data_IF_551894791919
#
_entry.id   IF_551894791919
#
_cell.length_a   1.000
_cell.length_b   1.000
_cell.length_c   1.000
_cell.angle_alpha   90.00
_cell.angle_beta   90.00
_cell.angle_gamma   90.00
#
_symmetry.space_group_name_H-M   'P 1'
#
loop_
_entity.id
_entity.type
_entity.pdbx_description
1 polymer ?
#
# COMPACT_ATOMS: atom_id res chain seq x y z
N UNK A 1 -32.32 0.65 -20.97
CA UNK A 1 -30.80 0.52 -20.41
C UNK A 1 -29.75 0.31 -21.46
N UNK A 2 -29.48 1.84 -21.93
CA UNK A 2 -28.50 2.26 -23.24
C UNK A 2 -26.91 1.25 -22.30
N UNK A 3 -25.94 0.82 -23.28
CA UNK A 3 -24.80 0.45 -23.02
C UNK A 3 -23.62 1.48 -21.90
N UNK A 4 -24.50 2.42 -21.65
CA UNK A 4 -23.80 3.64 -21.24
C UNK A 4 -23.53 4.19 -19.32
N UNK A 5 -24.00 3.97 -18.85
CA UNK A 5 -24.48 3.93 -17.66
C UNK A 5 -23.57 2.22 -16.37
N UNK A 6 -22.23 2.28 -17.14
CA UNK A 6 -21.19 1.24 -16.31
C UNK A 6 -20.48 2.36 -15.40
N UNK A 7 -19.82 2.13 -14.39
CA UNK A 7 -18.78 2.40 -13.82
C UNK A 7 -17.75 2.83 -14.33
N UNK A 8 -17.75 1.42 -15.52
CA UNK A 8 -16.28 1.53 -16.50
C UNK A 8 -16.69 1.44 -17.97
N UNK A 9 -16.74 2.48 -18.45
CA UNK A 9 -16.79 2.40 -19.82
C UNK A 9 -16.02 1.26 -20.45
N UNK A 10 -16.96 0.66 -21.69
CA UNK A 10 -16.32 -1.07 -22.36
C UNK A 10 -16.13 -1.73 -21.04
N UNK A 11 -16.76 -1.93 -19.92
CA UNK A 11 -17.02 -3.08 -19.03
C UNK A 11 -15.22 -3.72 -18.59
N UNK A 12 -15.09 -4.93 -17.77
CA UNK A 12 -14.22 -5.66 -17.15
C UNK A 12 -12.50 -5.41 -17.95
N UNK A 13 -13.27 -5.64 -19.38
CA UNK A 13 -11.74 -5.50 -20.21
C UNK A 13 -11.33 -4.55 -20.05
N UNK A 14 -12.01 -3.21 -20.67
CA UNK A 14 -11.09 -1.81 -20.47
C UNK A 14 -10.58 -1.63 -18.86
N UNK A 15 -10.92 -2.22 -18.10
CA UNK A 15 -10.28 -2.38 -16.50
C UNK A 15 -8.77 -3.36 -17.01
N UNK A 16 -8.42 -3.95 -17.21
CA UNK A 16 -7.26 -4.99 -17.86
C UNK A 16 -6.38 -3.93 -18.44
N UNK A 17 -6.94 -3.21 -19.71
CA UNK A 17 -6.44 -2.43 -20.85
C UNK A 17 -5.77 -1.39 -19.86
N UNK A 18 -6.62 -0.58 -19.07
CA UNK A 18 -6.31 0.63 -18.01
C UNK A 18 -5.11 0.02 -17.07
N UNK A 19 -5.33 -0.71 -16.06
CA UNK A 19 -4.48 -1.70 -15.37
C UNK A 19 -2.90 -1.85 -16.18
N UNK A 20 -3.13 -2.42 -17.53
CA UNK A 20 -2.02 -2.62 -18.38
C UNK A 20 -0.98 -1.79 -18.90
N UNK A 21 -1.94 -0.71 -18.89
CA UNK A 21 -1.52 0.30 -19.55
C UNK A 21 -0.12 1.41 -19.26
N UNK A 22 -0.55 0.93 -17.98
CA UNK A 22 0.99 1.99 -17.29
C UNK A 22 2.21 1.02 -16.53
N UNK A 23 1.87 -0.54 -17.50
CA UNK A 23 3.41 -1.64 -16.60
C UNK A 23 3.93 -2.09 -17.40
N UNK A 24 4.41 -1.04 -18.76
CA UNK A 24 5.48 -0.97 -19.64
C UNK A 24 7.10 -1.26 -18.63
N UNK A 25 7.71 -2.18 -19.38
CA UNK A 25 8.82 -2.55 -18.76
C UNK A 25 9.73 -1.01 -18.37
N UNK A 26 10.77 -1.17 -17.49
CA UNK A 26 11.92 -0.81 -17.76
C UNK A 26 12.96 -1.02 -18.78
N UNK A 27 13.73 -0.24 -19.12
CA UNK A 27 15.17 -0.05 -19.69
C UNK A 27 16.25 -0.20 -18.85
N UNK A 28 16.73 -1.48 -18.18
CA UNK A 28 17.60 -2.05 -17.04
C UNK A 28 18.99 -2.58 -17.82
N UNK A 29 20.09 -1.81 -17.70
CA UNK A 29 21.17 -1.74 -17.60
C UNK A 29 21.74 -3.00 -16.69
N UNK A 30 22.65 -3.47 -16.52
CA UNK A 30 23.28 -4.61 -15.77
C UNK A 30 24.10 -3.92 -14.35
N UNK A 31 24.16 -2.55 -14.48
CA UNK A 31 24.42 -1.63 -13.54
C UNK A 31 23.03 -1.11 -12.50
N UNK A 32 21.89 -1.13 -13.12
CA UNK A 32 20.63 -0.19 -12.89
C UNK A 32 20.60 -0.83 -11.37
N UNK A 33 20.44 -2.17 -10.95
CA UNK A 33 19.84 -2.25 -9.49
C UNK A 33 21.06 -3.03 -9.19
N UNK A 34 21.50 -3.87 -7.43
CA UNK A 34 22.29 -4.56 -7.23
C UNK A 34 21.83 -5.23 -7.25
N UNK A 35 22.57 -6.21 -7.73
CA UNK A 35 23.01 -7.79 -7.81
C UNK A 35 21.99 -8.81 -6.78
N UNK A 36 20.90 -10.21 -6.85
CA UNK A 36 20.42 -10.00 -5.37
C UNK A 36 21.44 -11.30 -4.61
N UNK A 37 22.08 -11.36 -4.93
CA UNK A 37 23.14 -11.85 -4.07
C UNK A 37 24.10 -10.56 -3.25
N UNK A 38 23.48 -9.62 -3.56
CA UNK A 38 24.64 -8.09 -2.67
C UNK A 38 24.59 -8.31 -1.33
N UNK A 39 25.47 -7.54 -0.61
CA UNK A 39 25.58 -7.15 0.76
C UNK A 39 24.58 -6.40 0.89
N UNK A 40 23.55 -6.35 1.93
CA UNK A 40 22.67 -5.16 2.49
C UNK A 40 22.99 -4.22 3.60
N UNK A 41 24.35 -4.60 3.89
CA UNK A 41 24.58 -3.79 5.02
C UNK A 41 25.72 -3.00 5.09
N UNK A 42 26.04 -2.21 3.85
CA UNK A 42 26.70 -1.04 3.20
C UNK A 42 25.35 0.03 2.91
N UNK A 43 23.64 -0.67 2.73
CA UNK A 43 23.42 0.21 2.49
C UNK A 43 22.46 0.67 3.41
N UNK A 44 22.70 0.17 4.62
CA UNK A 44 22.20 0.98 5.95
C UNK A 44 22.68 1.99 6.44
N UNK A 45 24.00 1.79 6.01
CA UNK A 45 24.77 3.13 6.32
C UNK A 45 25.28 3.95 5.96
N UNK A 46 24.77 4.03 4.56
CA UNK A 46 24.70 5.08 3.66
C UNK A 46 23.67 5.40 3.20
N UNK A 47 24.12 6.97 3.16
CA UNK A 47 22.72 7.53 2.94
C UNK A 47 22.56 8.56 1.52
N UNK A 48 21.51 8.22 1.00
CA UNK A 48 21.43 9.11 -0.13
C UNK A 48 21.20 10.88 -0.03
N UNK A 49 22.15 11.31 -0.72
CA UNK A 49 22.55 12.86 -1.04
C UNK A 49 21.63 13.14 -2.26
N UNK A 50 21.93 14.96 -1.92
CA UNK A 50 21.11 15.50 -3.51
C UNK A 50 21.80 15.38 -4.57
N UNK A 51 22.53 14.07 -4.63
CA UNK A 51 23.54 13.81 -5.89
C UNK A 51 22.59 12.87 -6.88
N UNK A 52 21.54 12.27 -6.13
CA UNK A 52 21.24 11.06 -6.57
C UNK A 52 19.88 11.51 -7.31
N UNK A 53 19.49 12.69 -7.01
CA UNK A 53 18.03 13.46 -7.67
C UNK A 53 18.21 14.37 -8.94
N UNK A 54 20.01 14.01 -9.16
CA UNK A 54 20.55 14.82 -10.37
C UNK A 54 21.03 13.25 -11.48
N UNK A 55 21.23 14.05 -12.50
CA UNK A 55 21.85 13.19 -13.98
C UNK A 55 23.28 12.67 -13.21
N UNK A 56 23.58 11.66 -13.55
CA UNK A 56 25.14 10.91 -13.08
C UNK A 56 26.07 11.59 -13.97
N UNK A 57 27.15 11.52 -13.83
CA UNK A 57 28.52 11.78 -14.76
C UNK A 57 28.36 10.63 -15.84
N UNK A 58 28.63 10.75 -17.34
CA UNK A 58 28.47 9.55 -17.83
C UNK A 58 26.86 9.19 -18.60
N UNK A 59 25.71 9.26 -17.87
CA UNK A 59 24.64 9.43 -18.44
C UNK A 59 24.34 9.95 -20.24
N UNK A 60 23.45 9.18 -20.32
CA UNK A 60 23.19 9.77 -22.18
C UNK A 60 22.50 10.77 -21.78
N UNK A 61 22.73 11.70 -23.20
CA UNK A 61 22.13 13.18 -22.82
C UNK A 61 20.37 12.84 -23.27
N UNK A 62 19.68 11.72 -23.41
CA UNK A 62 18.29 11.03 -23.30
C UNK A 62 18.89 10.22 -22.63
N UNK A 63 18.42 10.72 -21.29
CA UNK A 63 17.53 9.40 -19.72
C UNK A 63 16.66 8.86 -20.60
N UNK A 64 17.15 7.00 -19.72
CA UNK A 64 16.23 6.11 -19.92
C UNK A 64 15.05 6.26 -18.98
N UNK A 65 14.04 5.92 -19.66
CA UNK A 65 13.10 5.62 -18.54
C UNK A 65 12.88 5.26 -16.84
N UNK A 66 14.22 4.16 -16.71
CA UNK A 66 14.53 4.02 -15.16
C UNK A 66 15.18 5.32 -14.66
N UNK A 67 16.11 5.78 -15.52
CA UNK A 67 17.25 6.57 -14.68
C UNK A 67 15.96 7.60 -14.45
N UNK A 68 15.22 8.34 -15.08
CA UNK A 68 14.36 9.11 -14.70
C UNK A 68 13.71 9.18 -14.06
N UNK A 69 13.39 7.89 -14.08
CA UNK A 69 12.29 7.04 -12.16
C UNK A 69 13.06 6.86 -11.19
N UNK A 70 14.19 7.18 -11.20
CA UNK A 70 15.28 6.53 -10.21
C UNK A 70 15.69 8.04 -9.63
N UNK A 71 15.56 9.01 -10.12
CA UNK A 71 15.66 10.00 -9.70
C UNK A 71 14.58 11.21 -9.33
N UNK A 72 13.26 10.73 -9.91
CA UNK A 72 12.02 11.25 -9.57
C UNK A 72 11.82 10.64 -7.93
N UNK A 73 12.34 9.33 -7.97
CA UNK A 73 12.15 8.67 -6.41
C UNK A 73 12.98 9.47 -5.76
N UNK A 74 14.42 9.25 -5.99
CA UNK A 74 15.14 9.93 -5.01
C UNK A 74 15.29 11.11 -4.48
N UNK A 75 14.53 12.05 -5.25
CA UNK A 75 14.10 13.13 -3.86
C UNK A 75 13.52 13.13 -2.98
N UNK A 76 12.33 11.85 -2.93
CA UNK A 76 11.82 11.56 -1.54
C UNK A 76 12.64 10.93 -0.51
N UNK A 77 13.81 10.48 -1.22
CA UNK A 77 14.58 9.59 -0.32
C UNK A 77 15.78 10.65 0.36
N UNK A 78 16.15 12.32 0.00
CA UNK A 78 17.28 12.34 -0.07
C UNK A 78 17.81 12.08 1.61
N UNK A 79 18.47 12.38 2.87
CA UNK A 79 18.86 12.32 4.27
C UNK A 79 18.38 10.53 4.26
N UNK A 80 17.67 9.75 3.49
CA UNK A 80 17.39 8.36 4.35
C UNK A 80 18.50 7.57 3.54
N UNK A 81 18.34 6.65 4.27
CA UNK A 81 19.18 5.17 4.00
C UNK A 81 18.94 5.13 2.47
N UNK A 82 20.08 4.56 1.83
CA UNK A 82 20.23 4.06 0.32
C UNK A 82 19.20 2.52 0.14
N UNK A 83 19.35 1.95 1.44
CA UNK A 83 18.35 0.67 1.65
C UNK A 83 16.82 0.85 1.00
N UNK A 84 16.47 1.94 1.96
CA UNK A 84 15.28 2.71 1.53
C UNK A 84 14.88 2.88 0.21
N UNK A 85 15.89 3.79 -0.27
CA UNK A 85 15.83 4.00 -1.82
C UNK A 85 15.80 2.53 -2.18
N UNK A 86 16.74 1.92 -2.25
CA UNK A 86 16.67 0.55 -3.24
C UNK A 86 15.21 -0.23 -2.94
N UNK A 87 14.24 -0.32 -1.66
CA UNK A 87 13.01 -0.84 -1.78
C UNK A 87 12.12 -0.11 -2.88
N UNK A 88 12.18 1.08 -2.63
CA UNK A 88 11.56 1.68 -3.72
C UNK A 88 11.54 1.79 -4.97
N UNK A 89 12.71 1.58 -5.27
CA UNK A 89 13.10 1.23 -6.74
C UNK A 89 12.87 0.03 -6.97
N UNK A 90 13.02 -1.38 -6.03
CA UNK A 90 12.77 -2.83 -6.43
C UNK A 90 11.31 -2.50 -6.77
N UNK A 91 10.30 -1.82 -5.96
CA UNK A 91 8.51 -1.53 -5.60
C UNK A 91 8.42 -1.09 -7.32
N UNK A 92 9.38 -0.64 -7.86
CA UNK A 92 9.21 0.72 -9.00
C UNK A 92 9.07 -0.26 -10.13
N UNK A 93 9.96 -1.48 -10.09
CA UNK A 93 10.08 -2.10 -10.78
C UNK A 93 9.30 -3.45 -11.36
N UNK A 94 9.14 -4.11 -10.27
CA UNK A 94 7.93 -5.35 -9.83
C UNK A 94 6.59 -4.85 -9.97
N UNK A 95 6.65 -3.59 -10.46
CA UNK A 95 4.85 -2.98 -10.93
C UNK A 95 5.21 -3.41 -12.62
N UNK A 96 5.94 -3.78 -13.03
CA UNK A 96 6.40 -3.99 -14.16
C UNK A 96 6.40 -5.10 -15.25
N UNK A 97 5.32 -5.29 -16.14
CA UNK A 97 5.11 -6.64 -16.77
C UNK A 97 6.10 -7.49 -17.09
N UNK A 98 7.76 -7.20 -17.13
CA UNK A 98 8.73 -7.64 -17.58
C UNK A 98 9.78 -7.70 -16.03
N UNK A 99 9.53 -7.76 -14.91
CA UNK A 99 10.74 -6.92 -14.16
C UNK A 99 11.74 -8.84 -14.18
N UNK A 100 13.06 -8.65 -14.01
CA UNK A 100 13.72 -9.93 -13.73
C UNK A 100 13.70 -10.77 -12.33
N UNK A 101 13.20 -11.99 -12.53
CA UNK A 101 13.07 -12.59 -11.05
C UNK A 101 14.13 -12.28 -10.03
N UNK A 102 15.58 -11.83 -10.51
CA UNK A 102 16.18 -11.12 -9.23
C UNK A 102 16.01 -10.02 -8.64
N UNK A 103 14.80 -9.29 -9.21
CA UNK A 103 14.60 -8.18 -8.51
C UNK A 103 13.62 -8.66 -7.32
N UNK A 104 12.82 -9.48 -7.12
CA UNK A 104 11.74 -9.93 -6.71
C UNK A 104 12.43 -10.63 -5.59
N UNK A 105 13.39 -11.51 -5.58
CA UNK A 105 14.23 -12.25 -4.91
C UNK A 105 15.24 -10.93 -4.09
N UNK A 106 15.79 -10.31 -4.36
CA UNK A 106 16.53 -9.24 -3.97
C UNK A 106 15.28 -7.81 -3.15
N UNK A 107 14.26 -7.63 -3.17
CA UNK A 107 13.15 -7.45 -2.89
C UNK A 107 13.10 -8.00 -1.40
N UNK A 108 12.61 -9.42 -1.62
CA UNK A 108 12.20 -10.56 -0.08
C UNK A 108 13.19 -10.52 0.45
N UNK A 109 14.61 -10.67 -0.11
CA UNK A 109 15.64 -10.79 1.32
C UNK A 109 16.06 -9.51 2.57
N UNK A 110 15.46 -8.31 1.34
CA UNK A 110 15.50 -6.43 1.59
C UNK A 110 14.74 -7.17 2.99
N UNK A 111 13.60 -7.46 2.89
CA UNK A 111 12.01 -7.58 4.18
C UNK A 111 12.77 -8.50 4.87
N UNK A 112 13.21 -9.72 4.47
CA UNK A 112 13.88 -11.27 5.69
C UNK A 112 14.86 -10.31 6.49
N UNK A 113 15.42 -9.82 5.70
CA UNK A 113 17.18 -9.51 6.29
C UNK A 113 17.00 -7.92 7.81
N UNK A 114 16.19 -7.00 6.70
CA UNK A 114 16.41 -5.61 7.11
C UNK A 114 15.26 -4.93 7.58
N UNK A 115 14.22 -5.77 7.81
CA UNK A 115 12.86 -5.03 7.92
C UNK A 115 12.75 -4.39 9.20
N UNK A 116 13.40 -4.21 10.01
CA UNK A 116 13.77 -3.42 10.96
C UNK A 116 13.81 -1.65 10.63
N UNK A 117 15.01 -2.21 9.78
CA UNK A 117 15.73 -0.63 9.44
C UNK A 117 14.34 0.11 8.17
N UNK A 118 14.30 -0.90 7.44
CA UNK A 118 13.15 -0.61 6.69
C UNK A 118 12.01 0.38 7.15
N UNK A 119 11.26 -0.29 8.50
CA UNK A 119 10.22 0.52 9.04
C UNK A 119 10.83 1.35 9.94
N UNK A 120 11.48 1.69 9.38
CA UNK A 120 12.19 3.17 10.47
C UNK A 120 12.52 4.15 9.13
N UNK A 121 12.81 3.69 8.41
CA UNK A 121 13.33 4.71 7.23
C UNK A 121 12.52 4.93 6.12
N UNK A 122 11.19 3.99 6.42
CA UNK A 122 10.32 4.23 5.20
C UNK A 122 9.41 5.12 5.62
N UNK A 123 8.58 6.28 4.84
CA UNK A 123 7.22 6.41 5.45
C UNK A 123 6.25 5.66 4.73
N UNK A 124 4.84 5.47 5.74
CA UNK A 124 3.60 4.94 5.74
C UNK A 124 3.63 4.18 4.11
N UNK A 125 3.67 5.48 3.26
CA UNK A 125 3.25 5.22 1.88
C UNK A 125 3.96 4.51 1.25
N UNK A 126 5.20 4.05 1.45
CA UNK A 126 6.06 3.01 0.66
C UNK A 126 6.43 1.78 1.76
N UNK A 127 5.99 1.96 2.79
CA UNK A 127 5.71 0.68 3.70
C UNK A 127 4.18 0.22 3.54
N UNK A 128 3.11 0.60 3.02
CA UNK A 128 1.99 0.49 1.86
C UNK A 128 2.42 -0.51 1.22
N UNK A 129 3.76 0.70 0.23
CA UNK A 129 3.33 -0.26 -1.05
C UNK A 129 4.17 -1.50 -0.74
N UNK A 130 5.26 -1.43 -0.05
CA UNK A 130 6.11 -2.68 0.27
C UNK A 130 5.20 -3.89 0.61
N UNK A 131 4.07 -3.78 1.28
CA UNK A 131 3.09 -4.75 1.87
C UNK A 131 2.22 -5.50 0.42
N UNK A 132 1.99 -4.55 -0.45
CA UNK A 132 1.63 -4.77 -1.50
C UNK A 132 1.80 -5.30 -2.40
N UNK A 133 3.33 -5.34 -2.54
CA UNK A 133 4.15 -5.66 -3.71
C UNK A 133 4.30 -6.95 -3.31
N UNK A 134 4.71 -7.68 -1.83
CA UNK A 134 4.32 -9.45 -1.67
C UNK A 134 2.74 -9.90 -2.64
N UNK A 135 1.74 -9.08 -2.69
CA UNK A 135 1.13 -9.97 -3.32
C UNK A 135 0.62 -10.50 -4.88
N UNK A 136 1.73 -9.99 -5.46
CA UNK A 136 1.84 -10.76 -6.74
C UNK A 136 3.55 -11.44 -6.82
N UNK A 137 4.71 -10.91 -5.53
CA UNK A 137 6.37 -11.40 -5.85
C UNK A 137 6.73 -11.97 -4.29
N UNK A 138 5.37 -12.22 -3.54
CA UNK A 138 5.59 -12.99 -2.26
C UNK A 138 6.17 -14.52 -2.63
N UNK A 139 7.48 -14.68 -1.72
CA UNK A 139 8.28 -15.97 -1.51
C UNK A 139 7.23 -17.45 -1.16
N UNK A 140 5.98 -16.90 0.13
CA UNK A 140 5.60 -17.93 0.18
C UNK A 140 3.74 -17.46 -0.19
N UNK A 141 3.27 -18.72 -0.11
CA UNK A 141 1.55 -18.79 -0.53
C UNK A 141 1.13 -17.49 0.50
N UNK A 142 1.47 -17.84 1.96
CA UNK A 142 0.82 -16.87 2.60
C UNK A 142 1.64 -15.33 2.77
N UNK A 143 2.75 -14.96 2.37
CA UNK A 143 3.13 -13.89 1.87
C UNK A 143 1.98 -13.18 0.73
N UNK A 144 1.74 -13.83 -0.31
CA UNK A 144 0.96 -13.15 -1.54
C UNK A 144 -0.23 -13.15 -1.22
N UNK A 145 -0.92 -14.56 -0.11
CA UNK A 145 -2.89 -14.28 0.45
C UNK A 145 -2.79 -12.62 1.13
N UNK A 146 -1.77 -12.64 1.76
CA UNK A 146 -1.59 -11.47 2.75
C UNK A 146 -1.64 -10.19 2.38
N UNK A 147 -0.18 -10.40 1.42
CA UNK A 147 -0.32 -9.16 0.50
C UNK A 147 -1.33 -8.97 -0.47
N UNK A 148 -2.22 -9.56 -1.12
CA UNK A 148 -3.72 -9.00 -1.54
C UNK A 148 -4.61 -8.76 -0.59
N UNK A 149 -4.61 -9.66 0.20
CA UNK A 149 -5.74 -8.84 1.02
C UNK A 149 -5.08 -7.30 1.92
N UNK A 150 -3.77 -7.08 2.33
CA UNK A 150 -4.12 -5.88 2.65
C UNK A 150 -3.76 -4.88 0.92
N UNK A 151 -3.37 -5.04 0.11
CA UNK A 151 -3.34 -4.12 -1.35
C UNK A 151 -5.20 -4.14 -1.36
N UNK A 152 -5.93 -4.69 -1.28
CA UNK A 152 -7.48 -4.68 -0.89
C UNK A 152 -8.12 -3.54 -0.02
N UNK A 153 -7.41 -3.95 1.12
CA UNK A 153 -7.77 -3.38 2.40
C UNK A 153 -7.48 -1.57 2.09
N UNK A 154 -6.31 -1.78 1.76
CA UNK A 154 -5.25 -0.08 1.49
C UNK A 154 -6.21 0.47 0.84
N UNK A 155 -5.89 -0.22 -0.41
CA UNK A 155 -7.06 0.47 -1.90
C UNK A 155 -8.11 0.80 -1.44
N UNK A 156 -9.07 -0.01 -1.51
CA UNK A 156 -10.32 0.37 -0.84
C UNK A 156 -10.33 1.40 0.14
N UNK A 157 -9.69 1.65 1.20
CA UNK A 157 -9.44 2.63 2.22
C UNK A 157 -9.14 4.20 1.29
N UNK A 158 -8.03 3.82 1.00
CA UNK A 158 -7.88 5.28 -0.24
C UNK A 158 -9.07 5.91 -0.57
N UNK A 159 -9.64 4.74 -1.59
CA UNK A 159 -10.90 5.40 -2.69
C UNK A 159 -11.86 5.76 -1.78
N UNK A 160 -12.03 5.40 -0.63
CA UNK A 160 -12.91 5.74 0.57
C UNK A 160 -12.73 7.01 1.15
N UNK A 161 -11.37 6.89 1.73
CA UNK A 161 -11.47 8.10 2.14
C UNK A 161 -11.20 9.28 1.22
N UNK A 162 -10.89 9.55 0.08
CA UNK A 162 -10.64 10.51 -0.92
C UNK A 162 -12.07 10.86 -1.27
N UNK A 163 -13.04 10.23 -1.52
CA UNK A 163 -14.37 10.47 -1.63
C UNK A 163 -14.78 11.07 -0.47
N UNK A 164 -14.83 10.75 0.46
CA UNK A 164 -15.38 11.06 1.97
C UNK A 164 -14.42 12.36 2.48
N UNK A 165 -12.84 12.92 1.50
CA UNK A 165 -12.88 14.50 1.68
C UNK A 165 -14.31 15.52 1.13
N UNK A 166 -14.67 15.45 0.00
CA UNK A 166 -15.96 15.86 -0.59
C UNK A 166 -17.22 15.93 0.52
N UNK A 167 -17.35 15.11 1.44
CA UNK A 167 -17.96 15.78 2.67
C UNK A 167 -18.16 17.24 3.14
N UNK A 168 -17.54 17.62 3.57
CA UNK A 168 -17.46 18.69 4.14
C UNK A 168 -16.82 18.74 5.29
N UNK A 169 -16.37 17.26 6.19
CA UNK A 169 -15.92 17.04 7.38
C UNK A 169 -14.45 16.42 7.25
N UNK A 170 -13.63 17.01 8.51
CA UNK A 170 -12.42 16.84 8.94
C UNK A 170 -12.43 14.75 8.22
N UNK A 171 -11.03 14.41 8.35
CA UNK A 171 -11.30 12.84 8.52
C UNK A 171 -11.37 12.27 9.54
N UNK A 172 -11.12 12.51 10.75
CA UNK A 172 -11.12 11.68 12.45
C UNK A 172 -12.55 12.48 12.72
N UNK A 173 -13.57 12.83 12.08
CA UNK A 173 -14.90 13.41 12.50
C UNK A 173 -16.11 12.11 11.88
N UNK A 174 -16.70 11.86 12.69
CA UNK A 174 -17.39 10.63 12.02
C UNK A 174 -19.25 11.02 11.53
N UNK A 175 -19.71 10.47 10.86
CA UNK A 175 -20.80 11.49 10.43
C UNK A 175 -22.17 10.87 11.63
N UNK A 176 -22.40 11.97 11.99
CA UNK A 176 -23.48 11.21 13.18
C UNK A 176 -24.64 11.05 12.56
N UNK A 177 -25.81 10.86 13.48
CA UNK A 177 -27.07 9.58 13.40
C UNK A 177 -28.07 10.19 12.22
N UNK A 178 -28.64 11.74 12.90
CA UNK A 178 -29.93 12.18 12.24
C UNK A 178 -30.25 12.56 10.78
N UNK A 179 -28.60 12.62 10.35
CA UNK A 179 -28.88 12.92 8.87
C UNK A 179 -28.54 11.76 7.84
N UNK A 180 -29.11 10.36 8.55
CA UNK A 180 -28.59 8.78 7.96
C UNK A 180 -30.08 8.91 6.97
N UNK A 181 -29.09 8.69 5.63
CA UNK A 181 -30.33 8.26 4.31
C UNK A 181 -30.49 7.22 4.80
N UNK A 182 -32.13 6.49 4.70
CA UNK A 182 -32.40 5.30 4.82
C UNK A 182 -32.62 4.92 2.93
N UNK A 183 -31.49 4.13 2.64
CA UNK A 183 -31.44 3.63 1.46
C UNK A 183 -31.31 2.41 1.75
N UNK A 184 -31.35 1.03 0.48
CA UNK A 184 -30.69 -0.28 0.93
C UNK A 184 -29.41 -0.25 0.07
N UNK A 185 -28.23 -0.72 0.49
CA UNK A 185 -27.28 -0.85 -0.14
C UNK A 185 -26.76 -1.10 -0.83
N UNK A 186 -25.58 -0.70 -2.10
CA UNK A 186 -25.46 -1.09 -3.46
C UNK A 186 -25.31 -2.82 -3.08
N UNK A 187 -25.51 -3.58 -4.38
CA UNK A 187 -25.35 -5.05 -4.91
C UNK A 187 -26.53 -5.96 -3.81
N UNK A 188 -27.73 -5.21 -3.05
CA UNK A 188 -28.09 -5.73 -2.06
C UNK A 188 -27.58 -6.03 -1.08
N UNK A 189 -26.71 -5.71 -0.24
CA UNK A 189 -26.37 -5.91 1.01
C UNK A 189 -26.63 -5.25 1.60
N UNK A 190 -26.72 -6.21 3.34
CA UNK A 190 -27.09 -5.34 4.19
C UNK A 190 -26.64 -4.61 5.09
N UNK A 191 -27.60 -4.02 5.75
CA UNK A 191 -26.69 -2.78 6.60
C UNK A 191 -26.27 -2.88 7.79
N UNK A 192 -24.64 -2.46 7.49
CA UNK A 192 -23.89 -2.63 9.05
C UNK A 192 -24.45 -2.50 10.21
N UNK A 193 -24.39 -3.57 11.30
CA UNK A 193 -24.99 -3.32 12.68
C UNK A 193 -24.09 -2.50 13.69
N UNK A 194 -23.86 -1.26 14.20
CA UNK A 194 -22.87 -0.61 14.79
C UNK A 194 -23.10 -1.15 16.25
N UNK A 195 -23.87 -2.10 17.16
CA UNK A 195 -23.93 -2.98 17.80
C UNK A 195 -23.68 -4.15 17.81
N UNK A 196 -23.99 -5.10 17.17
CA UNK A 196 -23.70 -6.42 17.06
C UNK A 196 -22.73 -6.73 15.64
N UNK A 197 -22.31 -5.88 15.14
CA UNK A 197 -21.58 -6.11 14.11
C UNK A 197 -20.32 -6.29 14.27
N UNK A 198 -19.49 -7.53 13.71
CA UNK A 198 -18.07 -7.78 13.64
C UNK A 198 -17.24 -7.65 12.12
N UNK A 199 -18.11 -7.00 10.81
CA UNK A 199 -17.37 -6.98 9.88
C UNK A 199 -16.04 -6.43 9.82
N UNK A 200 -15.79 -5.51 10.47
CA UNK A 200 -14.32 -4.73 10.68
C UNK A 200 -13.66 -5.56 11.68
N UNK A 201 -14.31 -6.38 12.36
CA UNK A 201 -13.11 -7.68 13.44
C UNK A 201 -12.70 -8.67 12.16
N UNK A 202 -13.59 -8.89 11.42
CA UNK A 202 -13.66 -10.30 10.74
C UNK A 202 -12.68 -10.01 8.82
N UNK A 203 -12.66 -8.44 8.83
CA UNK A 203 -11.97 -8.63 7.84
C UNK A 203 -10.65 -7.93 7.90
N UNK A 204 -10.31 -8.10 9.58
CA UNK A 204 -8.41 -7.73 9.82
C UNK A 204 -8.29 -8.77 10.36
N UNK A 205 -9.14 -9.20 11.64
CA UNK A 205 -8.23 -10.09 12.89
C UNK A 205 -8.05 -11.48 11.34
N UNK A 206 -8.55 -11.94 10.85
CA UNK A 206 -7.65 -13.54 9.67
C UNK A 206 -6.71 -12.81 8.91
N UNK A 207 -6.38 -11.91 8.61
CA UNK A 207 -5.36 -11.67 7.86
C UNK A 207 -4.40 -10.95 8.67
N UNK A 208 -4.40 -10.54 10.05
CA UNK A 208 -3.47 -10.43 11.29
C UNK A 208 -2.61 -11.41 11.22
N UNK A 209 -3.94 -12.43 11.79
CA UNK A 209 -3.45 -14.39 12.39
C UNK A 209 -2.08 -14.72 11.24
N UNK A 210 -3.18 -14.86 10.16
CA UNK A 210 -2.50 -15.34 8.82
C UNK A 210 -0.77 -15.07 8.68
N UNK A 211 -0.71 -13.45 8.68
CA UNK A 211 0.35 -13.03 7.92
C UNK A 211 1.48 -12.98 9.58
N UNK A 212 1.32 -13.38 10.54
CA UNK A 212 1.90 -13.54 12.05
C UNK A 212 2.25 -15.32 11.89
N UNK A 213 2.01 -16.36 10.84
CA UNK A 213 2.66 -17.29 10.40
C UNK A 213 3.65 -17.33 9.74
N UNK A 214 4.09 -16.68 8.93
CA UNK A 214 5.37 -16.31 8.04
C UNK A 214 6.02 -15.06 8.57
N UNK A 215 7.34 -15.44 8.78
CA UNK A 215 8.22 -13.96 9.59
C UNK A 215 8.92 -13.34 8.04
N UNK A 216 8.65 -13.69 6.85
CA UNK A 216 8.96 -12.77 6.35
C UNK A 216 8.39 -11.17 5.98
N UNK A 217 7.60 -11.38 6.38
CA UNK A 217 5.97 -10.37 5.76
C UNK A 217 5.57 -10.46 7.28
N UNK A 218 5.48 -10.99 8.43
CA UNK A 218 4.42 -10.71 9.74
C UNK A 218 5.31 -9.22 10.03
N UNK A 219 6.55 -8.91 10.32
CA UNK A 219 7.01 -7.52 10.94
C UNK A 219 6.16 -6.58 10.10
N UNK A 220 6.35 -6.23 9.02
CA UNK A 220 5.44 -5.34 7.96
C UNK A 220 4.38 -5.19 8.62
N UNK A 221 3.54 -6.70 8.10
CA UNK A 221 1.87 -6.97 8.22
C UNK A 221 1.44 -5.86 9.74
N UNK A 222 2.43 -6.61 10.61
CA UNK A 222 2.17 -6.40 12.33
C UNK A 222 2.44 -4.64 12.43
N UNK A 223 3.14 -4.42 12.28
CA UNK A 223 3.56 -2.45 12.27
C UNK A 223 2.45 -1.60 11.28
N UNK A 224 2.01 -2.46 10.53
CA UNK A 224 0.81 -1.42 9.50
C UNK A 224 -0.51 -1.55 10.44
N UNK A 225 -1.00 -3.07 10.71
CA UNK A 225 -2.13 -2.99 11.39
C UNK A 225 -2.22 -2.35 13.21
N UNK A 226 -0.86 -2.42 13.64
CA UNK A 226 -0.47 -1.73 14.83
C UNK A 226 -1.14 -0.03 14.35
N UNK A 227 -0.21 0.47 13.32
CA UNK A 227 -0.16 1.81 12.77
C UNK A 227 -2.07 2.25 12.31
N UNK A 228 -2.70 0.88 11.60
CA UNK A 228 -4.26 1.38 11.23
C UNK A 228 -4.71 1.31 12.93
N UNK A 229 -4.16 0.47 13.97
CA UNK A 229 -5.50 0.60 15.27
C UNK A 229 -4.93 2.14 15.72
N UNK A 230 -3.68 2.43 16.00
CA UNK A 230 -3.72 4.13 16.69
C UNK A 230 -3.89 4.90 15.29
N UNK A 231 -3.93 4.88 14.19
CA UNK A 231 -4.45 6.22 13.50
C UNK A 231 -6.06 6.25 13.89
N UNK A 232 -6.03 8.14 14.25
CA UNK A 232 -7.38 8.83 14.65
C UNK A 232 -8.65 9.07 13.33
N UNK A 233 -8.11 9.01 12.27
CA UNK A 233 -8.37 9.44 11.25
C UNK A 233 -8.95 8.70 10.22
N UNK A 234 -8.85 7.03 10.63
CA UNK A 234 -9.62 6.00 9.81
C UNK A 234 -10.73 5.58 10.02
N UNK A 235 -11.42 5.00 9.11
CA UNK A 235 -13.01 4.24 9.10
C UNK A 235 -12.98 3.49 10.76
N UNK A 236 -12.06 2.66 10.83
CA UNK A 236 -12.13 2.24 12.10
C UNK A 236 -12.48 2.72 13.60
N UNK A 237 -11.09 3.89 13.89
CA UNK A 237 -11.35 5.03 14.41
C UNK A 237 -13.16 5.48 14.63
N UNK A 238 -13.47 5.96 13.60
CA UNK A 238 -14.61 6.90 12.94
C UNK A 238 -15.86 6.04 13.88
N UNK A 239 -16.11 4.24 13.45
CA UNK A 239 -16.46 3.27 13.77
C UNK A 239 -16.54 3.00 15.14
N UNK A 240 -15.84 2.80 16.17
CA UNK A 240 -15.43 3.23 17.79
C UNK A 240 -16.34 4.17 18.02
N UNK A 241 -16.20 5.13 17.43
CA UNK A 241 -16.39 6.71 18.03
C UNK A 241 -18.16 6.56 17.75
N UNK A 242 -18.70 5.83 16.41
CA UNK A 242 -20.44 5.98 16.52
C UNK A 242 -20.68 4.88 17.35
N UNK A 243 -19.97 3.63 17.60
CA UNK A 243 -20.42 2.72 18.71
C UNK A 243 -20.64 3.51 19.97
N UNK A 244 -19.80 4.28 20.47
CA UNK A 244 -19.43 5.04 22.02
C UNK A 244 -20.64 5.76 22.19
N UNK A 245 -20.74 6.67 20.92
CA UNK A 245 -21.99 7.57 20.93
C UNK A 245 -23.45 7.53 21.04
N UNK A 246 -23.43 5.95 20.24
CA UNK A 246 -24.49 5.38 20.04
C UNK A 246 -25.21 4.94 21.35
N UNK A 247 -23.94 3.78 22.04
CA UNK A 247 -24.68 3.40 23.57
C UNK A 247 -24.83 4.43 24.04
N UNK A 248 -24.48 5.74 24.27
CA UNK A 248 -24.57 6.70 25.21
C UNK A 248 -25.79 7.16 25.34
N UNK A 249 -26.64 7.25 23.72
CA UNK A 249 -27.91 7.37 23.42
C UNK A 249 -28.28 6.32 23.73
N UNK A 250 -28.16 5.20 23.90
CA UNK A 250 -29.53 3.88 24.22
C UNK A 250 -29.29 3.70 26.04
N UNK A 251 -28.32 4.00 26.49
CA UNK A 251 -28.48 4.13 27.99
C UNK A 251 -28.57 5.58 28.52
N UNK A 252 -29.77 6.23 27.94
CA UNK A 252 -29.48 7.34 28.51
C UNK A 252 -31.62 7.67 28.45
N UNK A 253 -31.97 6.36 28.09
CA UNK A 253 -33.08 6.03 28.22
C UNK A 253 -33.66 5.59 29.73
#
# INVERSE_FOLDING_TARGET
>A
MSQDDLSYPGGLHALIERYNSRREPFDLDKDSLPAADADLIPFTTTFVTEAATKKRAGEPRRSSAFSRKRRDIAVEFVGKSELALLNALLISNLRKTSAPDDVATLFLRLWAEQHEHLIEQLDLRWQVSSIMTFADHGGTDVQRQVGQAMRMLFGVMKLYEFERQYSGMEPKVPFGFARRVKAPMPMDMAQYSLQHGGLDINVIAPVWELAMTDPGIAPLANHLFETLNRDPATLFRRLKRMREVHARLKGKE
#
